data_IF_131955362105
#
_entry.id   IF_131955362105
#
_cell.length_a   1.000
_cell.length_b   1.000
_cell.length_c   1.000
_cell.angle_alpha   90.00
_cell.angle_beta   90.00
_cell.angle_gamma   90.00
#
_symmetry.space_group_name_H-M   'P 1'
#
loop_
_entity.id
_entity.type
_entity.pdbx_description
1 polymer ?
#
# COMPACT_ATOMS: atom_id res chain seq x y z
N UNK A 1 -0.90 -5.63 -5.62
CA UNK A 1 -0.55 -6.40 -4.82
C UNK A 1 -0.14 -5.44 -3.76
N UNK A 2 -0.53 -5.22 -3.11
CA UNK A 2 0.21 -4.22 -1.55
C UNK A 2 0.22 -4.98 -0.60
N UNK A 3 0.82 -4.54 0.57
CA UNK A 3 1.16 -4.98 2.21
C UNK A 3 0.50 -3.31 2.58
N UNK A 4 -0.80 -2.93 3.47
CA UNK A 4 -1.38 -2.34 4.43
C UNK A 4 -0.07 -2.43 5.65
N UNK A 5 0.43 -1.86 5.78
CA UNK A 5 1.52 -1.73 7.12
C UNK A 5 0.91 -0.94 8.46
N UNK A 6 0.16 0.36 7.95
CA UNK A 6 -0.05 1.11 8.68
C UNK A 6 -1.21 1.50 7.82
N UNK A 7 -2.22 2.42 9.49
CA UNK A 7 -3.23 3.26 8.97
C UNK A 7 -2.83 4.62 9.56
N UNK A 8 -3.79 5.93 8.26
CA UNK A 8 -3.79 6.97 8.83
C UNK A 8 -4.89 7.60 8.39
N UNK A 9 -5.54 8.58 9.73
CA UNK A 9 -6.42 9.17 9.64
C UNK A 9 -6.71 10.45 8.28
N UNK A 10 -7.12 10.26 7.42
CA UNK A 10 -7.02 10.87 6.01
C UNK A 10 -8.75 11.48 6.24
N UNK A 11 -8.71 12.45 6.20
CA UNK A 11 -10.53 13.41 5.55
C UNK A 11 -10.70 13.02 4.43
N UNK A 12 -9.57 12.96 3.37
CA UNK A 12 -9.67 13.34 1.79
C UNK A 12 -9.63 12.29 1.45
N UNK A 13 -9.74 10.61 1.79
CA UNK A 13 -9.64 9.63 1.28
C UNK A 13 -10.54 8.59 2.11
N UNK A 14 -11.55 7.76 1.50
CA UNK A 14 -11.93 6.78 1.85
C UNK A 14 -11.60 5.55 2.35
N UNK A 15 -12.26 5.16 3.33
CA UNK A 15 -11.26 3.94 4.48
C UNK A 15 -10.56 2.95 3.28
N UNK A 16 -9.56 2.37 3.71
CA UNK A 16 -8.49 1.17 3.09
C UNK A 16 -8.11 1.50 1.90
N UNK A 17 -7.70 3.20 1.47
CA UNK A 17 -7.54 3.81 0.15
C UNK A 17 -5.67 3.94 0.25
N UNK A 18 -5.33 3.61 -0.76
CA UNK A 18 -3.58 4.11 -0.68
C UNK A 18 -3.05 5.49 -0.51
N UNK A 19 -2.94 5.63 0.11
CA UNK A 19 -2.29 7.02 0.53
C UNK A 19 -0.88 7.72 0.21
N UNK A 20 -0.19 6.35 0.85
CA UNK A 20 1.38 6.31 0.86
C UNK A 20 2.05 4.89 0.10
N UNK A 21 2.80 5.02 -0.29
CA UNK A 21 3.94 3.60 -0.43
C UNK A 21 5.29 4.47 0.05
N UNK A 22 5.56 3.45 1.24
CA UNK A 22 6.31 3.31 1.89
C UNK A 22 7.43 2.85 1.25
N UNK A 23 7.82 1.29 0.87
CA UNK A 23 8.15 0.97 -0.03
C UNK A 23 7.78 -0.14 -1.26
N UNK A 24 8.48 0.55 -2.21
CA UNK A 24 8.20 -0.14 -3.73
C UNK A 24 8.10 -1.36 -3.55
N UNK A 25 7.04 -2.19 -4.35
CA UNK A 25 7.03 -3.74 -4.75
C UNK A 25 7.51 -3.58 -6.42
N UNK A 26 7.83 -5.17 -6.15
CA UNK A 26 8.99 -5.81 -7.08
C UNK A 26 7.82 -6.92 -7.95
N UNK A 27 7.81 -6.94 -9.02
CA UNK A 27 7.21 -8.41 -9.64
C UNK A 27 7.46 -8.32 -10.99
N UNK A 28 7.87 -10.55 -11.07
CA UNK A 28 8.86 -10.62 -12.07
C UNK A 28 7.83 -12.14 -13.26
N UNK A 29 7.47 -11.33 -14.22
CA UNK A 29 7.09 -12.26 -15.03
C UNK A 29 5.38 -12.61 -14.84
N UNK A 30 5.10 -11.40 -13.66
CA UNK A 30 3.54 -11.40 -13.36
C UNK A 30 3.72 -12.22 -11.76
N UNK A 31 4.95 -12.95 -11.21
CA UNK A 31 5.02 -12.86 -10.11
C UNK A 31 5.61 -12.01 -9.03
N UNK A 32 4.87 -12.08 -7.50
CA UNK A 32 4.88 -11.14 -6.59
C UNK A 32 6.58 -11.51 -6.43
N UNK A 33 7.86 -10.62 -6.52
CA UNK A 33 9.17 -10.95 -5.75
C UNK A 33 8.79 -10.55 -4.02
N UNK A 34 8.42 -9.29 -3.76
CA UNK A 34 7.75 -8.29 -3.05
C UNK A 34 6.72 -7.57 -3.18
N UNK A 35 5.21 -7.32 -2.08
CA UNK A 35 4.60 -6.20 -2.38
C UNK A 35 5.12 -5.17 -2.06
N UNK A 36 4.46 -4.30 -2.91
CA UNK A 36 4.73 -2.54 -2.34
C UNK A 36 3.93 -2.71 -0.40
N UNK A 37 5.22 -1.91 0.38
CA UNK A 37 4.71 -1.77 1.69
C UNK A 37 3.95 -0.10 1.58
N UNK A 38 2.30 0.13 2.03
CA UNK A 38 1.81 0.76 1.45
C UNK A 38 0.86 1.40 2.81
N UNK A 39 0.72 2.91 3.05
CA UNK A 39 -0.17 3.21 4.68
C UNK A 39 -1.72 3.22 3.46
N UNK A 40 -2.42 2.68 4.24
CA UNK A 40 -3.78 3.35 3.75
C UNK A 40 -4.31 4.51 4.79
N UNK A 41 -5.32 4.50 4.56
CA UNK A 41 -6.66 5.18 4.97
C UNK A 41 -7.28 4.87 5.89
N UNK A 42 -7.49 5.25 7.25
CA UNK A 42 -8.54 4.48 8.27
C UNK A 42 -9.86 4.27 7.99
#
# INVERSE_FOLDING_TARGET
MHQAVMQEESPEHESGTVIQVLQVGYTLNGRVIRPAMVKVSA
#
